data_IF_683129820153
#
_entry.id   IF_683129820153
#
_cell.length_a   1.000
_cell.length_b   1.000
_cell.length_c   1.000
_cell.angle_alpha   90.00
_cell.angle_beta   90.00
_cell.angle_gamma   90.00
#
_symmetry.space_group_name_H-M   'P 1'
#
loop_
_entity.id
_entity.type
_entity.pdbx_description
1 polymer ?
#
# COMPACT_ATOMS: atom_id res chain seq x y z
N UNK A 1 16.90 42.72 7.43
CA UNK A 1 16.74 41.69 6.47
C UNK A 1 15.95 40.05 7.37
N UNK A 2 15.01 39.96 6.84
CA UNK A 2 14.82 38.62 7.71
C UNK A 2 14.26 37.46 6.32
N UNK A 3 14.78 37.02 6.28
CA UNK A 3 14.82 34.95 5.39
C UNK A 3 13.76 34.67 6.42
N UNK A 4 12.52 34.61 6.59
CA UNK A 4 12.08 32.74 6.82
C UNK A 4 12.03 32.10 6.17
N UNK A 5 11.97 30.76 6.12
CA UNK A 5 11.88 29.42 5.32
C UNK A 5 10.48 29.15 5.50
N UNK A 6 9.97 29.00 4.60
CA UNK A 6 7.89 28.87 4.70
C UNK A 6 7.99 27.54 4.37
N UNK A 7 7.87 26.56 5.37
CA UNK A 7 7.40 25.25 5.21
C UNK A 7 6.28 25.23 4.75
N UNK A 8 6.07 24.02 3.17
CA UNK A 8 5.39 23.65 2.43
C UNK A 8 4.41 23.44 3.17
N UNK A 9 2.74 23.63 3.15
CA UNK A 9 1.77 22.85 3.42
C UNK A 9 1.56 22.33 2.40
N UNK A 10 1.50 20.63 2.49
CA UNK A 10 1.47 19.33 1.56
C UNK A 10 -0.25 19.68 1.56
N UNK A 11 -0.85 19.70 0.71
CA UNK A 11 -2.11 19.70 0.61
C UNK A 11 -2.41 17.82 0.54
N UNK A 12 -3.85 18.21 1.83
CA UNK A 12 -4.56 17.03 1.80
C UNK A 12 -5.12 16.88 0.46
N UNK A 13 -4.95 16.26 -0.55
CA UNK A 13 -5.68 15.60 -1.57
C UNK A 13 -6.45 14.90 -1.18
N UNK A 14 -8.08 15.01 -0.69
CA UNK A 14 -8.73 13.67 -0.67
C UNK A 14 -9.17 12.96 -1.87
N UNK A 15 -8.04 11.67 -1.43
CA UNK A 15 -8.61 10.25 -2.49
C UNK A 15 -9.50 9.56 -1.93
N UNK A 16 -10.60 10.21 -3.44
CA UNK A 16 -12.05 9.37 -3.58
C UNK A 16 -11.48 7.85 -3.58
N UNK A 17 -12.02 7.23 -2.27
CA UNK A 17 -11.58 6.11 -2.56
C UNK A 17 -13.33 5.70 -2.79
N UNK A 18 -13.03 5.35 -4.60
CA UNK A 18 -13.77 5.04 -5.38
C UNK A 18 -14.61 3.37 -4.04
N UNK A 19 -15.75 3.34 -4.13
CA UNK A 19 -16.67 2.43 -3.31
C UNK A 19 -16.46 1.44 -3.95
N UNK A 20 -15.64 0.09 -2.91
CA UNK A 20 -14.92 -1.16 -3.58
C UNK A 20 -16.61 -1.69 -3.98
N UNK A 21 -16.51 -1.73 -5.05
CA UNK A 21 -17.76 -2.71 -5.52
C UNK A 21 -17.39 -4.30 -4.76
N UNK A 22 -18.54 -4.86 -3.36
CA UNK A 22 -18.18 -6.06 -3.04
C UNK A 22 -18.30 -7.07 -3.91
N UNK A 23 -17.73 -7.32 -5.45
CA UNK A 23 -17.16 -8.34 -6.45
C UNK A 23 -16.92 -9.10 -5.23
N UNK A 24 -17.95 -10.28 -5.19
CA UNK A 24 -17.73 -11.48 -3.94
C UNK A 24 -16.64 -12.49 -4.83
N UNK A 25 -15.20 -12.32 -5.71
CA UNK A 25 -14.63 -13.05 -5.89
C UNK A 25 -13.85 -14.46 -5.18
N UNK A 26 -14.59 -15.22 -5.42
CA UNK A 26 -14.52 -17.02 -4.81
C UNK A 26 -12.82 -17.12 -5.02
N UNK A 27 -12.12 -17.11 -6.55
CA UNK A 27 -10.74 -17.23 -6.85
C UNK A 27 -9.85 -16.11 -7.21
N UNK A 28 -9.00 -15.43 -6.87
CA UNK A 28 -7.87 -14.74 -7.09
C UNK A 28 -7.15 -15.05 -7.19
N UNK A 29 -5.52 -14.17 -7.82
CA UNK A 29 -4.51 -14.78 -7.66
C UNK A 29 -3.64 -13.18 -6.50
N UNK A 30 -2.79 -13.76 -6.17
CA UNK A 30 -1.71 -12.68 -5.19
C UNK A 30 -0.51 -13.02 -5.86
N UNK A 31 -0.05 -11.51 -6.03
CA UNK A 31 1.15 -10.86 -6.89
C UNK A 31 1.82 -10.23 -5.41
N UNK A 32 3.58 -11.12 -5.20
CA UNK A 32 3.90 -10.69 -4.12
C UNK A 32 5.54 -9.97 -4.76
N UNK A 33 5.15 -8.68 -4.97
CA UNK A 33 6.57 -8.29 -5.46
C UNK A 33 7.60 -7.78 -4.25
N UNK A 34 8.45 -8.75 -4.07
CA UNK A 34 9.48 -8.63 -2.87
C UNK A 34 10.82 -8.02 -3.43
N UNK A 35 11.27 -6.93 -2.87
CA UNK A 35 12.58 -6.35 -3.38
C UNK A 35 13.43 -6.20 -1.95
N UNK A 36 14.98 -6.12 -2.40
CA UNK A 36 15.82 -5.42 -0.92
C UNK A 36 15.00 -4.44 -0.54
N UNK A 37 14.01 -3.46 -1.36
CA UNK A 37 13.94 -1.99 -0.19
C UNK A 37 12.57 -1.58 0.48
N UNK A 38 11.49 -2.99 -0.86
CA UNK A 38 10.22 -2.85 -0.27
C UNK A 38 9.88 -4.56 -0.42
N UNK A 39 8.63 -4.57 0.03
CA UNK A 39 7.37 -5.58 -0.65
C UNK A 39 6.02 -5.57 -0.50
N UNK A 40 5.66 -5.33 -1.63
CA UNK A 40 4.32 -4.77 -2.23
C UNK A 40 3.44 -6.50 -2.38
N UNK A 41 2.59 -6.16 -2.16
CA UNK A 41 1.53 -7.52 -2.25
C UNK A 41 0.36 -6.98 -2.87
N UNK A 42 -0.38 -7.36 -4.24
CA UNK A 42 -1.44 -7.06 -4.57
C UNK A 42 -2.47 -7.96 -4.51
N UNK A 43 -3.39 -8.53 -4.22
CA UNK A 43 -4.61 -9.21 -4.72
C UNK A 43 -5.42 -8.73 -5.94
N UNK A 44 -5.44 -9.72 -6.50
CA UNK A 44 -6.37 -9.42 -7.93
C UNK A 44 -7.61 -10.59 -8.13
N UNK A 45 -8.28 -10.40 -9.20
CA UNK A 45 -9.53 -11.32 -9.64
C UNK A 45 -8.44 -12.07 -10.97
N UNK A 46 -8.79 -13.30 -11.43
CA UNK A 46 -8.27 -13.90 -12.30
C UNK A 46 -8.78 -13.37 -13.86
N UNK A 47 -9.14 -12.29 -13.49
CA UNK A 47 -9.23 -11.46 -14.82
C UNK A 47 -8.22 -10.28 -14.66
N UNK A 48 -7.30 -10.34 -13.60
CA UNK A 48 -6.14 -9.28 -12.96
C UNK A 48 -6.75 -8.24 -13.22
N UNK A 49 -7.89 -7.19 -12.26
CA UNK A 49 -8.27 -6.26 -11.79
C UNK A 49 -7.58 -6.33 -10.60
N UNK A 50 -6.80 -5.31 -10.10
CA UNK A 50 -6.86 -5.40 -8.83
C UNK A 50 -7.76 -5.04 -7.47
N UNK A 51 -8.03 -6.02 -6.63
CA UNK A 51 -8.93 -5.78 -5.78
C UNK A 51 -8.36 -5.11 -4.56
N UNK A 52 -7.72 -5.16 -3.56
CA UNK A 52 -6.53 -4.87 -2.72
C UNK A 52 -5.03 -4.52 -3.19
N UNK A 53 -4.09 -3.60 -2.37
CA UNK A 53 -2.82 -3.50 -2.42
C UNK A 53 -2.17 -3.33 -1.28
N UNK A 54 -1.22 -3.65 -0.90
CA UNK A 54 -0.80 -3.08 0.64
C UNK A 54 1.05 -3.20 0.58
N UNK A 55 1.49 -2.51 0.81
CA UNK A 55 3.10 -2.19 0.72
C UNK A 55 3.46 -2.31 2.30
N UNK A 56 5.13 -2.19 2.98
CA UNK A 56 5.53 -1.68 3.96
C UNK A 56 5.48 -0.60 4.26
N UNK A 57 5.62 0.31 2.87
CA UNK A 57 5.25 1.55 2.87
C UNK A 57 3.85 2.40 3.13
N UNK A 58 3.19 1.35 2.52
CA UNK A 58 1.58 1.46 3.12
C UNK A 58 1.21 1.44 4.90
N UNK A 59 1.65 0.55 5.65
CA UNK A 59 1.61 -0.16 6.32
C UNK A 59 2.35 1.15 7.43
N UNK A 60 2.73 2.07 7.08
CA UNK A 60 3.50 2.93 7.78
C UNK A 60 5.17 2.38 8.15
N UNK A 61 6.10 1.86 7.82
CA UNK A 61 7.49 1.43 7.59
C UNK A 61 8.11 2.70 7.04
N UNK A 62 8.72 2.67 7.65
CA UNK A 62 9.83 4.31 7.13
C UNK A 62 11.56 3.41 6.88
N UNK A 63 12.00 4.29 5.77
CA UNK A 63 13.38 3.51 5.92
C UNK A 63 14.10 1.96 5.75
N UNK A 64 14.82 1.67 6.27
CA UNK A 64 15.65 0.47 5.75
C UNK A 64 14.66 -0.37 6.88
N UNK A 65 13.40 -0.29 7.44
CA UNK A 65 12.47 -0.83 7.95
C UNK A 65 11.31 -1.15 7.12
N UNK A 66 11.41 -0.88 5.95
CA UNK A 66 10.72 -1.50 4.74
C UNK A 66 11.14 -2.60 3.83
N UNK A 67 12.37 -3.08 4.28
CA UNK A 67 12.77 -4.65 4.00
C UNK A 67 13.04 -5.54 4.71
N UNK A 68 12.57 -5.54 6.32
CA UNK A 68 12.27 -5.92 6.98
C UNK A 68 10.93 -7.02 6.89
N UNK A 69 11.42 -8.33 7.07
CA UNK A 69 10.28 -9.27 6.71
C UNK A 69 9.27 -9.29 7.89
N UNK A 70 9.19 -8.77 8.85
CA UNK A 70 8.48 -7.92 9.96
C UNK A 70 7.04 -7.42 9.03
N UNK A 71 7.66 -6.13 8.14
CA UNK A 71 6.85 -5.23 7.73
C UNK A 71 6.31 -6.00 6.57
N UNK A 72 6.56 -7.16 5.85
CA UNK A 72 6.39 -7.94 4.70
C UNK A 72 4.98 -8.45 5.29
N UNK A 73 4.95 -8.98 6.44
CA UNK A 73 4.38 -9.41 6.64
C UNK A 73 2.80 -9.14 7.51
N UNK A 74 3.19 -7.45 7.96
CA UNK A 74 2.12 -6.72 8.22
C UNK A 74 1.28 -6.17 6.95
N UNK A 75 1.68 -6.23 5.80
CA UNK A 75 1.26 -5.80 4.93
C UNK A 75 0.92 -6.61 4.11
N UNK A 76 0.98 -8.24 4.71
CA UNK A 76 0.39 -9.17 3.71
C UNK A 76 -1.29 -9.16 4.59
N UNK A 77 -0.87 -9.07 6.17
CA UNK A 77 -2.20 -8.48 6.63
C UNK A 77 -3.20 -7.66 6.33
N UNK A 78 -2.54 -6.63 6.17
CA UNK A 78 -3.37 -5.53 5.69
C UNK A 78 -3.77 -5.21 4.13
N UNK A 79 -3.30 -6.24 3.09
CA UNK A 79 -4.11 -6.36 2.02
C UNK A 79 -4.95 -7.26 2.15
N UNK A 80 -4.92 -8.30 2.87
CA UNK A 80 -6.04 -9.65 3.06
C UNK A 80 -6.60 -8.55 3.96
N UNK A 81 -6.67 -7.70 4.38
CA UNK A 81 -7.83 -7.63 5.49
C UNK A 81 -8.88 -6.15 5.02
N UNK A 82 -8.29 -5.72 3.98
CA UNK A 82 -8.64 -4.65 3.28
C UNK A 82 -9.57 -5.27 1.65
#
# INVERSE_FOLDING_TARGET
MPRTPAKRTAGSGRRTTTRKVTKNIPYGQAHIYATFNNTIISMTDQSGNVISWASAGTSGFKGSRKSTPYAARVAAQTAAEA
#
